data_IF_693109179042
#
_entry.id   IF_693109179042
#
_cell.length_a   1.000
_cell.length_b   1.000
_cell.length_c   1.000
_cell.angle_alpha   90.00
_cell.angle_beta   90.00
_cell.angle_gamma   90.00
#
_symmetry.space_group_name_H-M   'P 1'
#
loop_
_entity.id
_entity.type
_entity.pdbx_description
1 polymer ?
#
# COMPACT_ATOMS: atom_id res chain seq x y z
N UNK A 1 -19.98 6.23 27.02
CA UNK A 1 -18.98 5.23 26.28
C UNK A 1 -19.14 4.07 26.82
N UNK A 2 -18.88 4.17 28.20
CA UNK A 2 -18.51 2.40 28.95
C UNK A 2 -19.51 1.42 28.61
N UNK A 3 -20.75 2.14 28.14
CA UNK A 3 -22.27 1.01 27.14
C UNK A 3 -22.08 0.98 26.46
N UNK A 4 -21.41 1.85 25.23
CA UNK A 4 -21.42 2.30 24.34
C UNK A 4 -20.34 0.72 23.69
N UNK A 5 -18.97 0.52 24.56
CA UNK A 5 -18.43 -0.11 24.52
C UNK A 5 -18.83 -1.62 24.15
N UNK A 6 -19.57 -1.77 25.67
CA UNK A 6 -20.42 -3.09 26.09
C UNK A 6 -21.03 -3.62 24.89
N UNK A 7 -22.17 -2.81 24.37
CA UNK A 7 -22.73 -3.15 23.06
C UNK A 7 -22.06 -3.51 21.95
N UNK A 8 -20.66 -2.90 21.66
CA UNK A 8 -20.35 -3.54 20.68
C UNK A 8 -19.03 -4.30 20.86
N UNK A 9 -18.92 -4.87 22.14
CA UNK A 9 -18.42 -5.79 22.65
C UNK A 9 -16.57 -5.66 22.43
N UNK A 10 -16.19 -4.08 22.50
CA UNK A 10 -14.78 -3.85 22.22
C UNK A 10 -14.60 -3.22 23.76
N UNK A 11 -13.15 -3.69 24.27
CA UNK A 11 -12.22 -3.04 25.11
C UNK A 11 -12.58 -1.42 25.10
N UNK A 12 -12.12 -0.97 26.47
CA UNK A 12 -12.22 0.16 26.57
C UNK A 12 -11.12 1.14 26.58
N UNK A 13 -9.82 0.34 26.36
CA UNK A 13 -8.57 0.54 26.08
C UNK A 13 -8.21 0.80 24.74
N UNK A 14 -9.17 -0.83 24.15
CA UNK A 14 -8.89 -0.39 22.24
C UNK A 14 -9.90 0.60 21.86
N UNK A 15 -10.97 0.69 22.39
CA UNK A 15 -11.69 2.41 21.84
C UNK A 15 -10.60 3.82 22.03
N UNK A 16 -9.95 4.04 23.40
CA UNK A 16 -9.21 4.89 23.90
C UNK A 16 -7.89 4.61 22.68
N UNK A 17 -7.54 3.41 22.42
CA UNK A 17 -6.19 3.43 21.80
C UNK A 17 -6.54 4.12 20.15
N UNK A 18 -7.74 3.30 19.07
CA UNK A 18 -7.86 3.90 18.22
C UNK A 18 -8.32 5.15 18.57
N UNK A 19 -9.14 5.91 19.27
CA UNK A 19 -9.23 7.36 19.10
C UNK A 19 -8.00 8.18 19.26
N UNK A 20 -7.24 7.72 19.81
CA UNK A 20 -5.86 8.37 19.83
C UNK A 20 -4.73 7.82 18.88
N UNK A 21 -4.99 6.70 17.96
CA UNK A 21 -4.54 6.67 16.87
C UNK A 21 -4.55 7.97 15.63
N UNK A 22 -4.05 8.95 15.79
CA UNK A 22 -3.86 9.88 15.01
C UNK A 22 -3.67 9.54 13.39
N UNK A 23 -4.17 10.16 12.38
CA UNK A 23 -3.49 9.94 11.31
C UNK A 23 -2.34 9.82 10.95
N UNK A 24 -1.33 9.50 10.40
CA UNK A 24 -0.37 8.91 10.14
C UNK A 24 0.23 9.44 8.91
N UNK A 25 0.24 11.17 9.57
CA UNK A 25 1.00 11.88 7.88
C UNK A 25 1.86 11.54 7.27
N UNK A 26 3.24 11.01 7.50
CA UNK A 26 4.14 10.20 6.62
C UNK A 26 3.59 9.43 5.63
N UNK A 27 2.72 8.05 6.59
CA UNK A 27 1.82 7.14 5.90
C UNK A 27 1.14 7.44 4.93
N UNK A 28 0.30 8.49 5.07
CA UNK A 28 -0.77 9.06 4.10
C UNK A 28 0.30 10.00 2.82
N UNK A 29 1.66 10.75 2.92
CA UNK A 29 2.18 11.30 2.31
C UNK A 29 2.73 10.31 1.64
N UNK A 30 3.52 9.37 1.86
CA UNK A 30 4.09 7.68 1.11
C UNK A 30 2.59 7.11 0.37
N UNK A 31 1.48 6.91 0.72
CA UNK A 31 0.37 6.63 -0.17
C UNK A 31 -0.08 7.52 -1.12
N UNK A 32 0.08 9.02 -0.98
CA UNK A 32 -0.18 9.96 -2.21
C UNK A 32 1.11 9.38 -3.37
N UNK A 33 2.35 9.88 -2.81
CA UNK A 33 3.51 9.50 -4.14
C UNK A 33 3.48 8.45 -4.88
N UNK A 34 3.32 7.28 -4.22
CA UNK A 34 3.11 5.59 -4.69
C UNK A 34 2.05 6.02 -6.14
N UNK A 35 0.87 6.40 -5.11
CA UNK A 35 -0.41 6.46 -6.37
C UNK A 35 0.41 7.12 -7.54
N UNK A 36 0.70 8.58 -7.33
CA UNK A 36 1.46 9.84 -8.90
C UNK A 36 2.50 8.98 -9.45
N UNK A 37 3.57 8.10 -8.51
CA UNK A 37 4.42 7.10 -9.48
C UNK A 37 3.83 5.87 -10.84
N UNK A 38 2.37 5.28 -9.58
CA UNK A 38 1.97 4.70 -10.35
C UNK A 38 1.38 4.98 -11.67
N UNK A 39 0.38 6.28 -11.80
CA UNK A 39 0.10 6.77 -12.83
C UNK A 39 0.96 7.50 -13.36
N UNK A 40 2.21 7.83 -12.90
CA UNK A 40 3.37 8.23 -14.28
C UNK A 40 3.66 6.81 -15.17
N UNK A 41 3.58 6.22 -14.68
CA UNK A 41 3.68 4.60 -15.28
C UNK A 41 2.64 3.99 -15.71
N UNK A 42 1.80 4.82 -15.42
CA UNK A 42 0.37 3.79 -16.80
C UNK A 42 0.12 2.53 -16.16
N UNK A 43 0.32 2.82 -14.70
CA UNK A 43 -0.41 1.33 -14.39
C UNK A 43 1.04 0.13 -14.01
N UNK A 44 1.87 0.27 -14.61
CA UNK A 44 3.00 -0.61 -15.07
C UNK A 44 4.06 -1.13 -13.92
N UNK A 45 4.26 -0.14 -12.57
CA UNK A 45 5.09 0.34 -11.79
C UNK A 45 4.64 -0.58 -10.53
N UNK A 46 5.11 -1.94 -10.32
CA UNK A 46 4.72 -2.78 -8.85
C UNK A 46 5.76 -2.40 -8.07
N UNK A 47 5.39 -3.35 -6.70
CA UNK A 47 5.73 -2.78 -5.48
C UNK A 47 8.12 -2.91 -5.71
N UNK A 48 8.53 -3.54 -6.54
CA UNK A 48 9.86 -3.34 -6.68
C UNK A 48 9.73 -1.92 -7.49
N UNK A 49 9.75 -1.83 -8.57
CA UNK A 49 9.65 -0.68 -8.96
C UNK A 49 9.36 0.77 -8.33
N UNK A 50 8.02 0.65 -7.87
CA UNK A 50 7.97 1.62 -6.52
C UNK A 50 8.93 2.41 -5.35
N UNK A 51 9.38 1.00 -5.19
CA UNK A 51 10.07 0.15 -3.76
C UNK A 51 11.33 1.78 -4.09
N UNK A 52 12.12 1.10 -5.70
CA UNK A 52 13.19 1.71 -6.08
C UNK A 52 13.15 3.13 -6.14
N UNK A 53 12.17 3.38 -6.77
CA UNK A 53 11.50 4.96 -6.99
C UNK A 53 11.71 5.82 -6.34
N UNK A 54 10.44 5.20 -4.99
CA UNK A 54 10.48 6.12 -3.65
C UNK A 54 12.06 6.32 -2.72
N UNK A 55 13.32 5.00 -2.66
CA UNK A 55 14.53 5.52 -2.13
C UNK A 55 15.18 6.14 -3.32
N UNK A 56 15.14 6.23 -4.44
CA UNK A 56 16.19 7.62 -5.45
C UNK A 56 15.51 9.07 -4.64
N UNK A 57 14.19 9.04 -4.97
CA UNK A 57 13.61 10.39 -3.96
C UNK A 57 14.16 10.67 -2.29
N UNK A 58 14.86 9.29 -1.53
CA UNK A 58 15.58 9.83 -0.44
C UNK A 58 14.55 8.77 0.96
N UNK A 59 13.51 8.47 -0.08
CA UNK A 59 12.16 7.75 1.13
C UNK A 59 12.88 6.36 1.75
N UNK A 60 12.97 5.95 2.84
CA UNK A 60 13.17 4.56 3.38
C UNK A 60 12.07 3.32 3.32
N UNK A 61 11.72 2.95 1.98
CA UNK A 61 10.40 1.97 1.62
C UNK A 61 10.69 0.85 0.65
N UNK A 62 10.97 0.05 1.87
CA UNK A 62 11.03 -1.50 1.64
C UNK A 62 9.86 -1.71 0.71
N UNK A 63 9.99 -3.03 0.27
CA UNK A 63 9.39 -3.90 -1.35
C UNK A 63 7.91 -4.18 -0.13
N UNK A 64 8.47 -4.63 0.60
CA UNK A 64 7.07 -5.20 1.70
C UNK A 64 6.07 -3.88 2.40
N UNK A 65 6.69 -3.02 2.58
CA UNK A 65 5.79 -1.86 2.65
C UNK A 65 5.60 -0.98 1.05
N UNK A 66 6.40 -1.01 0.48
CA UNK A 66 5.68 -0.47 -1.11
C UNK A 66 4.41 -1.58 -1.53
N UNK A 67 4.14 -2.65 -1.14
CA UNK A 67 3.26 -3.41 -1.52
C UNK A 67 2.06 -3.27 -0.53
N UNK A 68 2.35 -2.97 0.72
CA UNK A 68 1.26 -3.01 1.90
C UNK A 68 0.14 -1.40 1.62
N UNK A 69 1.25 -0.52 0.73
CA UNK A 69 0.61 0.78 0.78
C UNK A 69 -0.21 0.72 -0.72
N UNK A 70 0.30 -0.18 -1.98
CA UNK A 70 -0.15 0.00 -2.93
C UNK A 70 -1.55 -0.95 -2.92
N UNK A 71 -1.41 -2.18 -1.73
CA UNK A 71 -2.67 -2.67 -1.40
C UNK A 71 -3.91 -1.74 -0.58
N UNK A 72 -3.59 -0.44 0.10
CA UNK A 72 -3.95 0.35 0.54
C UNK A 72 -4.22 1.64 0.01
N UNK A 73 -3.64 1.41 -1.27
CA UNK A 73 -4.44 2.42 -2.69
C UNK A 73 -5.00 1.60 -3.63
N UNK A 74 -5.43 0.16 -3.09
CA UNK A 74 -6.15 -0.25 -4.93
C UNK A 74 -5.13 -0.37 -5.79
N UNK A 75 -4.11 -0.27 -5.59
CA UNK A 75 -3.31 -0.37 -6.66
C UNK A 75 -2.72 -1.58 -6.87
N UNK A 76 -2.99 -1.96 -8.37
CA UNK A 76 -2.20 -3.54 -8.80
C UNK A 76 -1.58 -3.32 -10.48
N UNK A 77 -0.95 -4.19 -10.29
CA UNK A 77 0.38 -3.80 -11.61
C UNK A 77 -0.03 -4.16 -12.75
N UNK A 78 -0.66 -3.80 -14.01
CA UNK A 78 -0.93 -3.96 -15.29
C UNK A 78 0.19 -4.72 -16.05
N UNK A 79 1.69 -5.12 -15.43
CA UNK A 79 2.58 -5.28 -16.41
C UNK A 79 1.91 -6.84 -17.01
N UNK A 80 1.99 -6.62 -18.39
CA UNK A 80 1.60 -8.04 -19.18
C UNK A 80 2.65 -9.27 -18.86
N UNK A 81 1.68 -10.56 -18.85
CA UNK A 81 2.50 -11.20 -18.24
C UNK A 81 3.62 -11.73 -19.48
N UNK A 82 4.81 -12.00 -19.40
CA UNK A 82 5.66 -12.00 -19.84
C UNK A 82 5.48 -13.22 -20.75
N UNK A 83 5.38 -13.25 -22.13
CA UNK A 83 4.88 -14.23 -23.22
C UNK A 83 6.15 -15.30 -22.85
N UNK A 84 4.79 -16.45 -22.51
CA UNK A 84 5.62 -17.66 -22.59
C UNK A 84 5.21 -18.55 -24.13
N UNK A 85 6.73 -18.19 -24.36
CA UNK A 85 6.72 -18.94 -25.89
C UNK A 85 5.95 -19.91 -26.20
N UNK A 86 5.43 -20.10 -27.27
CA UNK A 86 3.75 -21.35 -27.23
C UNK A 86 5.33 -22.33 -28.20
N UNK A 87 5.44 -23.34 -27.34
CA UNK A 87 6.27 -24.44 -27.51
C UNK A 87 5.42 -25.19 -28.96
N UNK A 88 6.11 -24.88 -30.32
CA UNK A 88 5.27 -25.56 -31.36
C UNK A 88 6.03 -27.25 -30.97
N UNK A 89 4.52 -27.74 -31.24
CA UNK A 89 4.87 -29.31 -31.09
C UNK A 89 5.71 -29.97 -32.63
N UNK A 90 6.69 -30.43 -32.41
CA UNK A 90 7.50 -31.33 -33.57
C UNK A 90 5.98 -31.96 -34.62
#
# INVERSE_FOLDING_TARGET
MRSLCQVLQVSRSAYYDWQHRGVDGRRLALRSRIRELHQESRGAAGSRTLSALLKVEGKVVGRYLARRLMKEGGLESCQPDAHRYRRYPE
#
